data_IF_414896237666
#
_entry.id   IF_414896237666
#
_cell.length_a   1.000
_cell.length_b   1.000
_cell.length_c   1.000
_cell.angle_alpha   90.00
_cell.angle_beta   90.00
_cell.angle_gamma   90.00
#
_symmetry.space_group_name_H-M   'P 1'
#
loop_
_entity.id
_entity.type
_entity.pdbx_description
1 polymer ?
#
# COMPACT_ATOMS: atom_id res chain seq x y z
N UNK A 1 -9.13 25.91 41.77
CA UNK A 1 -10.29 24.73 41.55
C UNK A 1 -10.48 24.71 43.15
N UNK A 2 -12.02 24.60 43.92
CA UNK A 2 -11.96 24.45 45.38
C UNK A 2 -10.91 23.32 46.01
N UNK A 3 -10.86 23.18 46.98
CA UNK A 3 -9.80 22.17 47.71
C UNK A 3 -10.75 21.25 48.37
N UNK A 4 -10.04 19.60 48.19
CA UNK A 4 -10.40 18.61 48.57
C UNK A 4 -11.87 18.85 49.66
N UNK A 5 -11.18 19.48 51.03
CA UNK A 5 -11.97 19.38 52.16
C UNK A 5 -13.22 21.05 52.06
N UNK A 6 -13.02 21.49 50.91
CA UNK A 6 -13.78 22.64 51.13
C UNK A 6 -15.54 22.14 50.59
N UNK A 7 -16.32 23.23 50.99
CA UNK A 7 -17.50 23.05 49.88
C UNK A 7 -17.82 22.67 49.20
N UNK A 8 -18.69 22.04 48.15
CA UNK A 8 -19.02 21.22 47.00
C UNK A 8 -19.46 22.76 46.05
N UNK A 9 -19.26 23.08 44.96
CA UNK A 9 -19.61 24.10 44.23
C UNK A 9 -20.78 24.11 43.83
N UNK A 10 -21.24 22.66 43.94
CA UNK A 10 -22.53 22.62 43.35
C UNK A 10 -23.91 22.88 44.24
N UNK A 11 -23.40 23.30 45.34
CA UNK A 11 -24.53 24.08 46.39
C UNK A 11 -24.91 23.08 47.55
N UNK A 12 -24.42 21.59 47.29
CA UNK A 12 -25.01 20.59 48.14
C UNK A 12 -24.49 20.84 49.51
N UNK A 13 -23.83 21.50 49.86
CA UNK A 13 -23.13 22.08 51.06
C UNK A 13 -22.48 20.61 51.94
N UNK A 14 -22.07 19.57 50.53
CA UNK A 14 -21.18 18.70 51.29
C UNK A 14 -20.01 18.77 50.66
N UNK A 15 -18.81 18.35 51.78
CA UNK A 15 -17.44 18.21 51.05
C UNK A 15 -17.02 17.86 49.97
N UNK A 16 -16.39 18.68 49.32
CA UNK A 16 -16.14 18.15 47.51
C UNK A 16 -15.72 17.11 47.35
N UNK A 17 -14.92 16.39 48.37
CA UNK A 17 -14.25 14.47 47.87
C UNK A 17 -15.49 14.07 48.10
N UNK A 18 -16.63 14.22 48.80
CA UNK A 18 -17.80 13.47 49.23
C UNK A 18 -18.97 13.45 47.88
N UNK A 19 -19.06 14.35 47.14
CA UNK A 19 -19.97 15.22 46.48
C UNK A 19 -19.47 15.16 45.22
N UNK A 20 -18.98 16.39 43.98
CA UNK A 20 -18.61 16.15 42.95
C UNK A 20 -17.24 15.91 42.23
N UNK A 21 -16.45 15.50 43.56
CA UNK A 21 -15.38 14.82 43.22
C UNK A 21 -14.90 14.14 41.93
N UNK A 22 -15.84 12.80 42.32
CA UNK A 22 -15.37 11.44 41.26
C UNK A 22 -16.00 11.66 40.69
N UNK A 23 -17.09 12.42 40.24
CA UNK A 23 -17.78 12.95 38.89
C UNK A 23 -16.67 13.93 38.24
N UNK A 24 -16.34 14.89 38.64
CA UNK A 24 -14.94 15.63 37.47
C UNK A 24 -13.86 14.70 37.50
N UNK A 25 -13.16 13.96 38.89
CA UNK A 25 -12.36 13.29 38.18
C UNK A 25 -12.58 12.07 37.14
N UNK A 26 -13.72 11.36 37.01
CA UNK A 26 -14.57 10.91 35.88
C UNK A 26 -14.03 11.33 34.65
N UNK A 27 -15.10 13.13 34.49
CA UNK A 27 -14.67 13.78 33.52
C UNK A 27 -13.56 14.23 32.85
N UNK A 28 -12.90 14.47 34.01
CA UNK A 28 -11.24 14.41 33.83
C UNK A 28 -10.35 13.15 33.07
N UNK A 29 -10.71 12.09 33.37
CA UNK A 29 -10.45 10.91 32.76
C UNK A 29 -11.06 10.12 31.23
N UNK A 30 -12.26 10.86 31.18
CA UNK A 30 -13.12 10.49 29.79
C UNK A 30 -12.98 11.96 28.86
N UNK A 31 -12.63 12.91 29.24
CA UNK A 31 -11.89 14.26 28.75
C UNK A 31 -10.30 14.29 28.42
N UNK A 32 -9.34 13.48 28.66
CA UNK A 32 -8.17 13.00 29.03
C UNK A 32 -8.06 12.00 27.64
N UNK A 33 -8.14 12.54 26.46
CA UNK A 33 -7.04 11.12 25.51
C UNK A 33 -6.08 10.56 26.23
N UNK A 34 -5.80 9.57 26.34
CA UNK A 34 -4.35 8.93 26.23
C UNK A 34 -3.57 9.21 25.17
N UNK A 35 -2.43 9.56 25.30
CA UNK A 35 -1.12 9.68 23.72
C UNK A 35 -1.48 8.53 23.14
N UNK A 36 -1.90 8.20 22.33
CA UNK A 36 -2.05 6.35 21.65
C UNK A 36 -0.68 6.59 21.74
N UNK A 37 0.02 5.78 21.89
CA UNK A 37 1.56 5.29 21.68
C UNK A 37 1.79 4.94 19.63
N UNK A 38 2.15 5.18 19.30
CA UNK A 38 1.67 4.85 18.12
C UNK A 38 3.11 3.80 17.49
N UNK A 39 2.81 3.04 17.03
CA UNK A 39 3.70 1.41 16.57
C UNK A 39 4.49 2.32 15.43
N UNK A 40 3.95 3.61 14.85
CA UNK A 40 4.39 4.03 13.71
C UNK A 40 6.12 4.67 14.50
N UNK A 41 6.02 4.93 15.78
CA UNK A 41 7.00 5.16 16.18
C UNK A 41 8.38 4.47 16.70
N UNK A 42 7.41 3.08 17.02
CA UNK A 42 8.26 2.12 17.30
C UNK A 42 9.17 1.82 16.21
N UNK A 43 9.12 2.11 15.02
CA UNK A 43 10.23 1.43 13.69
C UNK A 43 11.37 2.25 14.14
N UNK A 44 12.24 1.69 13.24
CA UNK A 44 13.67 2.31 13.62
C UNK A 44 13.36 3.66 13.26
N UNK A 45 14.11 4.76 13.54
CA UNK A 45 14.21 6.05 13.27
C UNK A 45 14.80 5.92 11.81
N UNK A 46 14.86 6.05 10.39
CA UNK A 46 15.80 5.83 9.41
C UNK A 46 16.96 6.86 9.48
N UNK A 47 16.85 7.64 10.52
CA UNK A 47 18.18 8.46 10.43
C UNK A 47 19.49 7.87 11.39
N UNK A 48 18.99 6.35 11.79
CA UNK A 48 19.41 5.71 12.94
C UNK A 48 20.85 4.90 12.07
N UNK A 49 20.57 4.50 10.89
CA UNK A 49 21.08 3.94 10.14
C UNK A 49 22.70 4.43 9.29
N UNK A 50 22.77 5.90 9.52
CA UNK A 50 23.92 6.72 9.02
C UNK A 50 25.22 6.62 10.05
N UNK A 51 24.37 6.30 11.24
CA UNK A 51 25.50 6.37 12.73
C UNK A 51 25.78 4.76 12.88
N UNK A 52 27.15 4.50 11.87
CA UNK A 52 27.50 2.94 12.66
C UNK A 52 27.51 2.34 13.08
N UNK A 53 25.99 1.55 13.14
CA UNK A 53 26.27 0.23 13.95
C UNK A 53 25.55 -0.98 12.84
N UNK A 54 26.77 -1.12 11.76
CA UNK A 54 27.12 -3.14 11.26
C UNK A 54 27.07 -3.82 12.65
N UNK A 55 25.60 -4.14 12.74
CA UNK A 55 25.21 -5.10 13.81
C UNK A 55 26.37 -6.55 13.95
N UNK A 56 26.84 -6.27 15.25
CA UNK A 56 27.14 -7.46 16.08
C UNK A 56 25.73 -8.37 16.28
N UNK A 57 25.39 -9.73 15.70
CA UNK A 57 24.23 -10.00 16.11
C UNK A 57 24.14 -10.30 17.54
N UNK A 58 22.92 -9.49 18.32
CA UNK A 58 22.38 -10.29 19.41
C UNK A 58 21.57 -11.22 19.24
N UNK A 59 22.31 -12.20 19.77
CA UNK A 59 21.73 -13.77 20.16
C UNK A 59 20.30 -13.21 21.16
N UNK A 60 19.64 -14.39 20.61
CA UNK A 60 18.94 -14.76 22.24
C UNK A 60 17.24 -14.04 22.54
N UNK A 61 15.80 -14.37 22.58
CA UNK A 61 14.59 -14.29 23.32
C UNK A 61 14.00 -13.14 23.13
N UNK A 62 13.25 -12.75 22.53
CA UNK A 62 11.79 -12.57 22.55
C UNK A 62 10.92 -12.90 23.04
N UNK A 63 10.22 -12.69 24.36
CA UNK A 63 9.13 -13.51 24.89
C UNK A 63 8.29 -11.74 25.61
N UNK A 64 6.55 -12.13 25.02
CA UNK A 64 5.88 -11.08 25.55
C UNK A 64 5.50 -11.32 27.00
N UNK A 65 5.47 -10.31 27.09
CA UNK A 65 5.07 -9.99 29.09
C UNK A 65 3.59 -10.24 29.11
N UNK A 66 3.12 -10.83 29.81
CA UNK A 66 2.00 -11.75 29.98
C UNK A 66 1.45 -10.66 30.79
N UNK A 67 1.13 -9.63 30.87
CA UNK A 67 0.14 -8.12 31.32
C UNK A 67 -1.54 -7.86 30.54
N UNK A 68 -1.59 -8.07 29.43
CA UNK A 68 -3.20 -8.22 28.69
C UNK A 68 -3.63 -9.23 28.56
N UNK A 69 -3.95 -10.22 29.69
CA UNK A 69 -4.99 -11.09 29.54
C UNK A 69 -6.02 -10.81 30.86
N UNK A 70 -7.36 -10.28 30.02
CA UNK A 70 -8.45 -9.95 30.49
C UNK A 70 -9.57 -10.42 29.45
N UNK A 71 -10.13 -10.95 29.77
CA UNK A 71 -11.47 -10.96 29.17
C UNK A 71 -12.05 -11.71 27.85
N UNK A 72 -11.36 -13.25 27.72
CA UNK A 72 -12.38 -13.67 26.58
C UNK A 72 -12.44 -15.27 26.90
N UNK A 73 -13.56 -15.57 27.19
CA UNK A 73 -13.05 -17.49 27.39
C UNK A 73 -12.97 -18.20 26.55
N UNK A 74 -12.38 -19.36 26.90
CA UNK A 74 -11.40 -20.79 26.20
C UNK A 74 -12.73 -21.65 25.73
N UNK A 75 -13.11 -21.24 24.59
CA UNK A 75 -13.31 -22.88 24.03
C UNK A 75 -12.26 -23.03 22.46
N UNK A 76 -11.59 -23.78 22.46
CA UNK A 76 -10.67 -24.37 21.83
C UNK A 76 -11.68 -25.11 20.45
N UNK A 77 -11.24 -24.37 19.41
CA UNK A 77 -11.34 -24.78 18.04
C UNK A 77 -10.43 -24.93 17.21
N UNK A 78 -10.14 -26.18 16.69
CA UNK A 78 -8.48 -25.84 16.00
C UNK A 78 -8.92 -25.40 14.23
N UNK A 79 -8.82 -24.63 14.01
CA UNK A 79 -8.93 -24.21 12.32
C UNK A 79 -7.40 -24.29 11.83
N UNK A 80 -7.57 -24.68 10.68
CA UNK A 80 -5.98 -25.20 10.46
C UNK A 80 -5.10 -26.09 10.58
N UNK A 81 -6.04 -27.42 10.43
CA UNK A 81 -5.55 -28.68 10.52
C UNK A 81 -4.15 -29.01 9.22
N UNK A 82 -3.31 -29.51 9.73
CA UNK A 82 -2.29 -29.46 8.54
C UNK A 82 -2.43 -29.53 7.01
N UNK A 83 -2.49 -28.72 6.13
CA UNK A 83 -2.26 -29.51 5.15
C UNK A 83 -1.76 -27.70 4.01
N UNK A 84 -0.34 -27.29 4.52
CA UNK A 84 0.15 -26.60 3.88
C UNK A 84 1.46 -27.63 3.13
N UNK A 85 1.01 -28.74 2.34
CA UNK A 85 2.03 -29.24 1.33
C UNK A 85 1.28 -29.22 -0.19
N UNK A 86 2.10 -28.29 -0.73
CA UNK A 86 2.17 -28.57 -2.47
C UNK A 86 2.47 -26.84 -2.34
N UNK A 87 3.97 -26.90 -2.60
CA UNK A 87 4.66 -26.12 -3.59
C UNK A 87 5.07 -26.49 -4.30
N UNK A 88 3.75 -26.73 -5.41
CA UNK A 88 4.32 -26.96 -6.90
C UNK A 88 5.33 -26.67 -7.43
N UNK A 89 6.71 -27.30 -7.65
CA UNK A 89 7.44 -26.13 -8.19
C UNK A 89 7.16 -25.19 -9.41
N UNK A 90 7.61 -24.62 -8.91
CA UNK A 90 7.77 -23.06 -9.67
C UNK A 90 9.23 -23.38 -10.01
N UNK A 91 9.51 -23.69 -11.31
CA UNK A 91 11.31 -23.33 -11.60
C UNK A 91 11.40 -23.89 -12.56
N UNK A 92 10.37 -25.24 -13.16
CA UNK A 92 10.88 -26.18 -14.53
C UNK A 92 10.69 -25.35 -15.64
N UNK A 93 9.63 -25.01 -16.04
CA UNK A 93 9.73 -24.44 -17.58
C UNK A 93 9.75 -22.73 -17.59
N UNK A 94 10.64 -21.87 -17.31
CA UNK A 94 11.12 -20.79 -17.58
C UNK A 94 12.23 -20.61 -17.81
N UNK A 95 12.59 -21.56 -18.53
CA UNK A 95 14.60 -21.08 -19.52
C UNK A 95 14.36 -20.54 -20.73
N UNK A 96 13.91 -19.45 -20.16
CA UNK A 96 13.90 -18.43 -21.83
C UNK A 96 13.50 -16.58 -21.22
N UNK A 97 13.78 -16.46 -19.79
CA UNK A 97 13.10 -15.23 -19.88
C UNK A 97 14.65 -14.17 -20.08
N UNK A 98 14.38 -12.93 -20.93
CA UNK A 98 15.43 -12.26 -21.62
C UNK A 98 16.06 -11.70 -20.36
N UNK A 99 17.16 -12.03 -20.02
CA UNK A 99 17.75 -11.30 -18.58
C UNK A 99 18.21 -9.49 -18.53
N UNK A 100 17.76 -9.00 -18.21
CA UNK A 100 17.75 -7.39 -17.94
C UNK A 100 19.34 -7.11 -17.94
N UNK A 101 20.17 -7.88 -17.23
CA UNK A 101 21.61 -7.71 -16.98
C UNK A 101 22.52 -8.52 -17.56
N UNK A 102 22.44 -7.53 -19.16
CA UNK A 102 23.61 -7.96 -19.88
C UNK A 102 24.77 -8.58 -19.58
N UNK A 103 25.56 -9.53 -20.01
CA UNK A 103 26.64 -9.43 -19.85
C UNK A 103 27.76 -8.35 -20.14
N UNK A 104 28.64 -7.82 -19.59
CA UNK A 104 29.70 -6.70 -20.16
C UNK A 104 30.85 -7.17 -20.59
N UNK A 105 31.47 -7.00 -21.62
CA UNK A 105 32.50 -7.68 -21.72
C UNK A 105 33.47 -6.74 -20.75
N UNK A 106 34.92 -8.26 -20.98
CA UNK A 106 35.96 -7.87 -20.34
C UNK A 106 36.72 -6.46 -20.30
N UNK A 107 37.15 -5.60 -19.54
CA UNK A 107 37.72 -4.25 -19.48
C UNK A 107 39.15 -4.43 -20.01
N UNK A 108 40.17 -3.51 -20.76
CA UNK A 108 41.37 -3.37 -20.48
C UNK A 108 41.73 -2.82 -19.14
N UNK A 109 43.04 -3.49 -18.72
CA UNK A 109 43.75 -2.87 -17.92
C UNK A 109 44.18 -1.51 -17.53
N UNK A 110 43.64 -0.41 -19.00
CA UNK A 110 43.66 0.78 -18.76
C UNK A 110 42.70 1.70 -18.82
N UNK A 111 41.33 0.97 -18.97
CA UNK A 111 39.85 1.19 -19.05
C UNK A 111 39.46 0.90 -17.59
N UNK A 112 39.87 -0.52 -16.67
CA UNK A 112 39.66 -0.75 -15.22
C UNK A 112 40.44 0.55 -14.29
N UNK A 113 41.37 1.09 -14.71
CA UNK A 113 42.03 2.10 -13.91
C UNK A 113 41.25 3.64 -14.09
N UNK A 114 40.49 3.72 -15.67
CA UNK A 114 39.55 4.90 -15.16
C UNK A 114 38.49 4.87 -14.62
N UNK A 115 37.68 3.54 -14.98
CA UNK A 115 36.68 2.96 -13.72
C UNK A 115 36.65 2.79 -12.17
N UNK A 116 37.59 2.87 -11.86
CA UNK A 116 38.19 2.38 -10.65
C UNK A 116 38.43 3.93 -9.72
N UNK A 117 39.48 4.62 -10.64
CA UNK A 117 39.65 6.39 -10.16
C UNK A 117 38.69 7.09 -9.83
N UNK A 118 37.44 7.03 -10.78
CA UNK A 118 36.11 7.55 -11.14
C UNK A 118 35.26 7.18 -9.39
N UNK A 119 35.27 6.49 -9.03
CA UNK A 119 34.72 5.42 -7.99
C UNK A 119 35.17 5.79 -6.85
N UNK A 120 37.11 5.66 -6.63
CA UNK A 120 37.93 5.90 -5.63
C UNK A 120 37.24 7.54 -5.30
N UNK A 121 37.45 8.26 -6.68
CA UNK A 121 36.99 9.82 -6.43
C UNK A 121 35.88 10.45 -5.87
N UNK A 122 34.46 9.52 -5.89
CA UNK A 122 33.53 9.46 -6.26
C UNK A 122 33.02 9.77 -4.56
N UNK A 123 31.93 10.71 -3.95
CA UNK A 123 31.52 11.27 -2.58
C UNK A 123 30.88 9.97 -2.63
N UNK A 124 31.15 8.74 -1.69
CA UNK A 124 30.56 7.81 -1.31
C UNK A 124 29.70 8.26 -0.35
N UNK A 125 28.88 9.23 0.01
CA UNK A 125 27.73 9.67 0.87
C UNK A 125 27.42 10.85 0.84
N UNK A 126 26.11 11.26 0.56
CA UNK A 126 25.37 12.35 0.02
C UNK A 126 24.90 13.65 0.96
N UNK A 127 24.94 12.63 2.35
CA UNK A 127 23.75 13.51 3.43
C UNK A 127 24.77 14.94 3.84
N UNK A 128 26.68 14.61 3.87
CA UNK A 128 27.42 15.79 4.12
C UNK A 128 27.83 16.60 2.50
N UNK A 129 27.31 16.43 1.74
CA UNK A 129 27.98 16.62 0.51
C UNK A 129 26.87 17.22 -0.47
N UNK A 130 27.04 18.01 -1.58
CA UNK A 130 26.06 18.56 -2.60
C UNK A 130 25.65 17.78 -3.55
N UNK A 131 24.67 17.24 -3.33
CA UNK A 131 24.24 16.65 -4.19
C UNK A 131 24.46 16.98 -5.98
N UNK A 132 24.36 18.01 -6.19
CA UNK A 132 24.43 18.71 -7.72
C UNK A 132 26.21 18.19 -7.98
N UNK A 133 27.19 18.09 -7.49
CA UNK A 133 28.40 18.32 -7.35
C UNK A 133 28.43 16.82 -8.25
N UNK A 134 27.47 15.47 -7.33
CA UNK A 134 27.45 14.10 -8.32
C UNK A 134 26.77 14.04 -9.10
N UNK A 135 25.81 14.84 -9.53
CA UNK A 135 24.62 14.63 -10.58
C UNK A 135 25.39 15.44 -11.48
N UNK A 136 26.76 16.33 -11.45
CA UNK A 136 27.72 17.18 -12.35
C UNK A 136 28.75 15.90 -12.88
N UNK A 137 29.05 15.31 -11.96
CA UNK A 137 30.14 13.83 -11.63
C UNK A 137 29.51 12.63 -12.98
N UNK A 138 28.18 12.62 -12.50
CA UNK A 138 27.83 11.74 -13.30
C UNK A 138 27.31 11.76 -15.18
N UNK A 139 27.00 13.09 -15.33
CA UNK A 139 26.65 13.56 -16.25
C UNK A 139 28.64 13.21 -17.15
N UNK A 140 29.24 14.11 -16.47
CA UNK A 140 30.38 14.55 -17.28
C UNK A 140 31.27 13.18 -17.43
N UNK A 141 31.20 11.78 -16.22
CA UNK A 141 31.63 10.77 -17.07
C UNK A 141 30.76 9.89 -17.80
N UNK A 142 29.66 10.11 -17.73
CA UNK A 142 28.46 9.58 -18.80
C UNK A 142 28.75 9.78 -20.26
N UNK A 143 29.00 10.96 -20.47
CA UNK A 143 29.91 12.25 -21.92
C UNK A 143 31.01 11.88 -22.42
N UNK A 144 32.30 12.07 -21.47
CA UNK A 144 33.45 11.81 -21.67
C UNK A 144 33.95 10.19 -21.67
N UNK A 145 33.04 8.83 -21.47
CA UNK A 145 33.59 7.57 -21.41
C UNK A 145 32.17 6.81 -21.71
N UNK A 146 31.46 7.30 -22.83
CA UNK A 146 29.98 6.50 -22.42
C UNK A 146 30.13 5.19 -22.65
N UNK A 147 31.25 4.16 -23.44
CA UNK A 147 31.63 3.08 -23.01
C UNK A 147 31.74 2.45 -22.05
N UNK A 148 32.42 3.19 -21.15
CA UNK A 148 32.76 2.91 -19.55
C UNK A 148 31.58 2.71 -18.86
N UNK A 149 30.38 3.96 -18.94
CA UNK A 149 29.36 4.23 -18.10
C UNK A 149 28.57 2.96 -17.51
N UNK A 150 28.61 2.04 -18.19
CA UNK A 150 27.77 0.58 -17.42
C UNK A 150 28.45 0.03 -16.78
N UNK A 151 29.75 0.04 -16.51
CA UNK A 151 31.03 -0.20 -15.82
C UNK A 151 30.65 0.41 -14.47
N UNK A 152 30.60 1.27 -14.29
CA UNK A 152 30.23 1.58 -12.77
C UNK A 152 29.19 1.55 -11.94
N UNK A 153 28.10 0.97 -12.21
CA UNK A 153 27.19 -0.15 -11.90
C UNK A 153 26.48 1.04 -10.65
N UNK A 154 26.03 2.29 -11.40
CA UNK A 154 25.20 3.12 -10.23
C UNK A 154 23.58 2.51 -10.16
N UNK A 155 23.54 2.16 -10.49
CA UNK A 155 22.27 0.76 -9.97
C UNK A 155 22.31 0.15 -9.15
N UNK A 156 23.50 -0.04 -8.12
CA UNK A 156 23.27 -0.86 -6.89
C UNK A 156 22.88 0.10 -5.37
N UNK A 157 23.60 1.37 -5.81
CA UNK A 157 23.63 2.15 -4.56
C UNK A 157 23.49 3.50 -4.97
N UNK A 158 23.86 4.29 -5.93
CA UNK A 158 24.78 5.36 -5.99
C UNK A 158 23.34 6.16 -6.47
N UNK A 159 22.42 5.58 -7.64
CA UNK A 159 21.47 6.69 -8.11
C UNK A 159 20.41 6.59 -6.92
N UNK A 160 20.39 5.06 -6.20
CA UNK A 160 19.32 4.98 -4.83
C UNK A 160 19.20 6.42 -3.44
N UNK A 161 20.81 6.05 -3.23
CA UNK A 161 21.10 7.10 -2.51
C UNK A 161 21.15 8.56 -2.45
N UNK A 162 21.09 8.70 -4.78
CA UNK A 162 21.29 10.14 -4.73
C UNK A 162 19.57 10.68 -4.88
N UNK A 163 18.93 9.68 -5.27
CA UNK A 163 16.77 9.90 -5.27
C UNK A 163 16.93 10.35 -3.62
N UNK A 164 17.28 9.57 -2.83
CA UNK A 164 16.59 9.80 -2.09
C UNK A 164 17.29 10.91 -1.29
N UNK A 165 18.74 11.48 -1.14
CA UNK A 165 19.01 12.61 -0.71
C UNK A 165 18.44 13.78 -1.85
N UNK A 166 17.77 13.79 -2.79
CA UNK A 166 17.50 14.86 -3.81
C UNK A 166 16.18 14.67 -3.17
N UNK A 167 15.24 13.88 -2.86
CA UNK A 167 14.17 13.82 -2.18
C UNK A 167 14.01 14.53 -0.56
N UNK A 168 14.62 14.24 0.28
CA UNK A 168 14.94 15.02 1.17
C UNK A 168 15.23 16.73 1.47
N UNK A 169 15.56 17.08 0.11
CA UNK A 169 16.16 18.05 -0.07
C UNK A 169 14.96 19.01 -0.77
N UNK A 170 13.65 18.04 -1.20
CA UNK A 170 12.63 18.63 -2.37
C UNK A 170 13.34 18.97 -3.53
N UNK A 171 14.22 18.45 -4.22
CA UNK A 171 14.81 18.30 -5.24
C UNK A 171 14.93 17.12 -6.41
N UNK A 172 13.65 16.68 -6.12
CA UNK A 172 13.87 15.78 -6.63
C UNK A 172 13.55 15.41 -8.29
N UNK A 173 12.73 16.31 -8.50
CA UNK A 173 12.94 16.90 -10.34
C UNK A 173 14.79 16.87 -10.98
N UNK A 174 15.64 17.20 -10.06
CA UNK A 174 16.77 16.91 -10.75
C UNK A 174 16.82 15.36 -10.71
N UNK A 175 16.32 14.80 -10.34
CA UNK A 175 17.00 13.10 -9.76
C UNK A 175 16.36 12.52 -11.59
N UNK A 176 14.77 12.96 -12.04
CA UNK A 176 13.82 12.46 -12.86
C UNK A 176 14.70 13.02 -13.96
N UNK A 177 15.11 14.21 -14.16
CA UNK A 177 16.50 14.95 -15.42
C UNK A 177 17.03 14.02 -15.53
N UNK A 178 18.20 13.71 -14.33
CA UNK A 178 19.21 12.60 -14.55
C UNK A 178 18.75 10.97 -15.17
N UNK A 179 17.47 10.36 -14.65
CA UNK A 179 16.88 8.93 -15.05
C UNK A 179 16.55 9.76 -16.39
N UNK A 180 16.13 10.31 -16.47
CA UNK A 180 15.58 10.95 -18.26
C UNK A 180 16.70 10.59 -19.40
N UNK A 181 17.92 11.36 -18.49
CA UNK A 181 18.92 11.76 -19.70
C UNK A 181 19.77 10.08 -19.35
N UNK A 182 19.90 9.60 -18.55
CA UNK A 182 20.66 8.38 -18.30
C UNK A 182 19.67 7.01 -19.32
N UNK A 183 18.28 6.70 -19.22
CA UNK A 183 17.34 6.23 -20.04
C UNK A 183 17.60 6.56 -21.40
N UNK A 184 17.75 7.59 -21.94
CA UNK A 184 18.22 7.86 -23.36
C UNK A 184 19.13 7.53 -23.73
N UNK A 185 20.48 7.97 -22.99
CA UNK A 185 21.84 7.74 -23.62
C UNK A 185 22.12 6.54 -23.25
N UNK A 186 22.40 5.94 -22.43
CA UNK A 186 22.47 4.26 -21.89
C UNK A 186 21.51 3.62 -21.67
N UNK A 187 20.59 3.24 -22.08
CA UNK A 187 19.26 2.31 -21.83
C UNK A 187 20.57 0.66 -21.60
N UNK A 188 21.90 0.74 -21.46
CA UNK A 188 21.83 -0.94 -21.32
C UNK A 188 22.61 -0.84 -19.96
N UNK A 189 22.62 0.10 -18.87
CA UNK A 189 22.84 0.76 -17.80
C UNK A 189 22.05 0.56 -17.18
N UNK A 190 21.01 1.52 -17.50
CA UNK A 190 19.78 2.04 -17.27
C UNK A 190 18.77 0.72 -16.98
N UNK A 191 18.93 -0.40 -18.03
CA UNK A 191 17.97 -1.75 -17.73
C UNK A 191 17.88 -2.54 -16.81
N UNK A 192 19.27 -2.75 -16.12
CA UNK A 192 19.62 -3.11 -15.00
C UNK A 192 18.52 -3.24 -13.15
N UNK A 193 18.39 -1.60 -13.61
CA UNK A 193 17.49 -1.12 -12.53
C UNK A 193 16.45 -0.37 -12.77
N UNK A 194 15.52 -0.69 -14.36
CA UNK A 194 14.30 -0.03 -14.60
C UNK A 194 13.37 0.10 -13.89
N UNK A 195 12.70 -1.16 -13.21
CA UNK A 195 11.83 -1.20 -12.47
C UNK A 195 11.41 0.05 -11.61
N UNK A 196 12.77 0.32 -10.93
CA UNK A 196 12.52 1.02 -9.83
C UNK A 196 12.66 2.69 -10.55
N UNK A 197 13.40 2.65 -11.83
CA UNK A 197 13.85 3.84 -11.61
C UNK A 197 12.48 4.33 -13.12
N UNK A 198 11.95 3.78 -13.50
CA UNK A 198 10.58 3.90 -14.09
C UNK A 198 9.77 3.93 -13.64
N UNK A 199 9.77 2.97 -11.98
CA UNK A 199 8.24 3.37 -11.45
C UNK A 199 8.50 5.56 -11.06
N UNK A 200 9.76 5.39 -10.75
CA UNK A 200 9.53 6.84 -9.82
C UNK A 200 9.58 7.96 -11.41
N UNK A 201 9.73 7.49 -12.72
CA UNK A 201 9.58 8.33 -13.83
C UNK A 201 7.83 8.64 -14.14
N UNK A 202 7.24 7.07 -13.81
CA UNK A 202 5.88 7.20 -13.86
C UNK A 202 5.17 8.00 -13.03
N UNK A 203 5.88 7.95 -11.79
CA UNK A 203 5.09 8.46 -10.57
C UNK A 203 5.29 10.61 -11.21
N UNK A 204 6.15 10.72 -11.13
CA UNK A 204 6.46 11.69 -11.95
C UNK A 204 5.89 12.26 -12.80
N UNK A 205 5.17 11.62 -13.98
CA UNK A 205 4.27 11.44 -14.92
C UNK A 205 2.88 11.67 -14.44
N UNK A 206 2.06 11.08 -13.99
CA UNK A 206 1.16 10.94 -13.41
C UNK A 206 0.72 12.63 -12.33
N UNK A 207 1.91 12.74 -11.49
CA UNK A 207 2.25 14.28 -11.06
C UNK A 207 2.23 15.44 -11.54
N UNK A 208 3.18 15.54 -12.87
CA UNK A 208 3.20 16.27 -13.94
C UNK A 208 1.98 16.49 -15.36
N UNK A 209 1.46 14.95 -15.02
CA UNK A 209 0.13 15.11 -15.96
C UNK A 209 1.19 14.57 -17.18
N UNK A 210 2.20 13.97 -17.48
CA UNK A 210 2.65 13.57 -18.86
C UNK A 210 2.28 12.21 -19.20
N UNK A 211 2.73 11.81 -20.72
CA UNK A 211 2.18 10.25 -20.86
C UNK A 211 2.79 9.34 -20.37
N UNK A 212 2.54 8.39 -18.66
CA UNK A 212 2.72 7.66 -18.80
C UNK A 212 3.11 5.92 -19.36
N UNK A 213 2.17 6.14 -20.27
CA UNK A 213 2.77 4.53 -21.38
C UNK A 213 4.05 4.83 -22.22
N UNK A 214 4.60 5.80 -22.15
CA UNK A 214 5.95 5.94 -22.30
C UNK A 214 7.35 5.26 -21.75
N UNK A 215 6.38 5.19 -20.65
CA UNK A 215 8.01 3.83 -19.48
C UNK A 215 7.60 2.81 -19.68
N UNK A 216 6.63 1.93 -20.21
CA UNK A 216 6.25 0.78 -20.35
C UNK A 216 6.90 -0.06 -20.95
N UNK A 217 7.98 0.61 -21.56
CA UNK A 217 9.01 -0.20 -23.04
C UNK A 217 10.05 -1.01 -22.46
N UNK A 218 10.21 -0.80 -20.93
CA UNK A 218 11.45 -2.17 -20.27
C UNK A 218 10.77 -3.39 -19.70
N UNK A 219 9.34 -3.01 -19.28
CA UNK A 219 8.24 -4.15 -18.54
C UNK A 219 7.73 -4.73 -19.69
N UNK A 220 8.03 -4.18 -21.17
CA UNK A 220 7.32 -5.01 -22.29
C UNK A 220 8.33 -5.85 -22.91
N UNK A 221 9.88 -5.51 -22.22
CA UNK A 221 11.01 -6.29 -23.10
C UNK A 221 11.32 -7.31 -21.86
N UNK A 222 10.72 -7.19 -20.58
CA UNK A 222 11.14 -8.00 -19.51
C UNK A 222 9.60 -8.02 -19.02
N UNK A 223 9.05 -8.68 -19.37
CA UNK A 223 7.57 -8.60 -18.55
C UNK A 223 7.59 -9.62 -17.10
N UNK A 224 8.46 -10.62 -17.30
CA UNK A 224 8.59 -12.03 -16.11
C UNK A 224 9.59 -11.13 -14.89
N UNK A 225 10.19 -10.20 -14.94
CA UNK A 225 11.11 -9.73 -14.11
C UNK A 225 10.54 -9.14 -13.18
N UNK A 226 11.05 -9.32 -11.59
CA UNK A 226 10.66 -9.00 -10.82
C UNK A 226 9.14 -8.41 -10.27
N UNK A 227 8.31 -9.32 -9.63
CA UNK A 227 6.95 -9.53 -9.13
C UNK A 227 6.77 -7.64 -8.30
N UNK A 228 7.74 -7.37 -7.38
CA UNK A 228 7.21 -6.59 -6.16
C UNK A 228 7.21 -4.90 -6.61
N UNK A 229 7.92 -4.71 -7.78
CA UNK A 229 7.60 -3.38 -8.41
C UNK A 229 6.55 -3.31 -9.37
N UNK A 230 6.23 -4.59 -9.70
CA UNK A 230 4.78 -4.32 -10.67
C UNK A 230 3.84 -3.64 -9.57
N UNK A 231 3.69 -4.35 -8.51
CA UNK A 231 2.41 -4.25 -7.56
C UNK A 231 2.45 -3.22 -7.00
N UNK A 232 3.68 -2.41 -6.62
CA UNK A 232 3.66 -1.12 -6.09
C UNK A 232 3.05 -0.23 -7.22
N UNK A 233 3.43 -0.55 -8.67
CA UNK A 233 3.14 0.33 -9.69
C UNK A 233 1.57 0.22 -10.03
N UNK A 234 0.81 -0.92 -9.78
CA UNK A 234 -0.48 -1.31 -10.16
C UNK A 234 -1.75 -0.47 -8.84
N UNK A 235 -0.76 -0.69 -7.81
CA UNK A 235 -1.67 0.19 -6.45
C UNK A 235 -1.55 1.88 -6.58
N UNK A 236 -0.41 2.29 -7.10
CA UNK A 236 -0.56 3.93 -7.57
C UNK A 236 -1.29 4.09 -8.45
N UNK A 237 -1.21 3.44 -9.48
CA UNK A 237 -2.20 3.65 -10.69
C UNK A 237 -3.84 3.66 -10.40
N UNK A 238 -3.57 2.54 -9.66
CA UNK A 238 -5.30 1.86 -8.78
C UNK A 238 -5.65 3.82 -7.93
N UNK A 239 -5.01 3.76 -7.42
CA UNK A 239 -5.48 4.97 -5.98
C UNK A 239 -5.46 6.23 -7.17
N UNK A 240 -4.57 6.50 -8.34
CA UNK A 240 -4.50 7.58 -9.15
C UNK A 240 -5.89 7.99 -9.55
N UNK A 241 -6.74 6.41 -10.39
CA UNK A 241 -7.39 6.25 -10.76
C UNK A 241 -7.52 6.04 -12.21
N UNK A 242 -6.05 5.71 -12.44
CA UNK A 242 -5.51 5.75 -14.03
C UNK A 242 -5.86 4.02 -14.75
N UNK A 243 -7.16 4.19 -15.31
CA UNK A 243 -7.86 3.07 -15.82
C UNK A 243 -7.39 2.51 -16.70
N UNK A 244 -6.57 2.94 -17.66
CA UNK A 244 -6.39 2.82 -19.04
C UNK A 244 -4.76 3.11 -19.15
N UNK A 245 -4.23 3.51 -18.33
CA UNK A 245 -2.97 3.32 -17.94
C UNK A 245 -2.49 1.75 -16.91
N UNK A 246 -3.53 1.23 -16.34
CA UNK A 246 -3.10 0.46 -15.25
C UNK A 246 -3.59 -1.21 -16.44
N UNK A 247 -4.85 -1.39 -17.03
CA UNK A 247 -4.81 -1.93 -17.85
C UNK A 247 -4.23 -2.45 -18.82
N UNK A 248 -3.32 -1.58 -19.20
CA UNK A 248 -2.28 -1.19 -20.37
C UNK A 248 -1.14 -2.15 -19.61
N UNK A 249 -1.01 -1.54 -18.30
CA UNK A 249 0.62 -2.34 -17.59
C UNK A 249 0.57 -3.41 -17.46
N UNK A 250 -0.71 -3.89 -17.09
CA UNK A 250 -0.99 -5.16 -16.42
C UNK A 250 -0.84 -6.50 -17.65
N UNK A 251 -1.43 -5.61 -18.96
CA UNK A 251 -1.26 -6.21 -19.84
C UNK A 251 0.24 -6.58 -20.48
N UNK A 252 1.24 -5.84 -20.28
CA UNK A 252 1.86 -6.00 -20.63
C UNK A 252 2.86 -6.76 -19.63
N UNK A 253 2.87 -6.41 -19.02
CA UNK A 253 3.59 -7.70 -17.38
C UNK A 253 3.20 -8.76 -17.67
N UNK A 254 1.94 -9.38 -17.57
CA UNK A 254 1.42 -10.48 -17.84
C UNK A 254 1.63 -11.63 -18.82
N UNK A 255 2.28 -10.82 -20.21
CA UNK A 255 2.61 -11.55 -21.19
C UNK A 255 1.60 -12.04 -22.30
N UNK A 256 1.72 -13.12 -22.30
CA UNK A 256 1.04 -13.95 -23.73
C UNK A 256 -0.36 -14.60 -23.23
N UNK A 257 -0.03 -15.28 -21.81
CA UNK A 257 -0.53 -16.16 -21.57
C UNK A 257 -0.95 -15.90 -19.99
N UNK A 258 -2.09 -15.76 -19.37
CA UNK A 258 -2.32 -14.92 -17.91
C UNK A 258 -2.24 -15.88 -16.96
N UNK A 259 -1.14 -15.80 -15.95
CA UNK A 259 -1.56 -16.55 -14.51
C UNK A 259 -2.76 -16.50 -13.82
N UNK A 260 -3.80 -17.44 -13.35
CA UNK A 260 -4.59 -17.33 -12.95
C UNK A 260 -4.22 -18.43 -11.18
N UNK A 261 -4.45 -17.61 -10.37
CA UNK A 261 -4.83 -18.18 -9.26
C UNK A 261 -5.62 -18.68 -8.67
N UNK A 262 -5.58 -19.38 -7.64
CA UNK A 262 -6.51 -20.34 -7.12
C UNK A 262 -7.96 -18.92 -6.47
N UNK A 263 -7.48 -17.98 -5.85
CA UNK A 263 -8.12 -16.86 -5.90
C UNK A 263 -8.18 -15.49 -6.43
N UNK A 264 -9.05 -14.79 -7.05
CA UNK A 264 -9.04 -13.43 -7.85
C UNK A 264 -8.86 -12.29 -6.35
N UNK A 265 -7.59 -11.98 -6.12
CA UNK A 265 -6.94 -10.64 -5.39
C UNK A 265 -6.25 -9.79 -5.75
N UNK A 266 -6.11 -8.67 -5.37
CA UNK A 266 -6.34 -7.37 -6.00
C UNK A 266 -4.94 -7.55 -6.91
N UNK A 267 -3.80 -7.75 -6.31
CA UNK A 267 -2.73 -8.01 -7.01
C UNK A 267 -2.46 -9.33 -8.18
N UNK A 268 -3.26 -10.07 -8.39
CA UNK A 268 -3.62 -10.98 -9.41
C UNK A 268 -3.95 -9.93 -10.89
N UNK A 269 -3.08 -10.63 -12.12
CA UNK A 269 -3.03 -10.18 -13.22
C UNK A 269 -4.80 -9.64 -13.82
N UNK A 270 -5.29 -10.90 -13.06
CA UNK A 270 -6.91 -11.30 -14.04
C UNK A 270 -7.56 -9.69 -12.92
N UNK A 271 -7.67 -9.53 -11.57
CA UNK A 271 -8.25 -8.64 -11.34
C UNK A 271 -8.88 -7.56 -11.28
N UNK A 272 -7.81 -6.67 -12.28
CA UNK A 272 -8.32 -5.50 -12.35
C UNK A 272 -9.52 -5.51 -13.85
N UNK A 273 -8.99 -6.17 -15.03
CA UNK A 273 -9.43 -6.31 -16.50
C UNK A 273 -10.80 -7.37 -15.82
N UNK A 274 -11.25 -8.46 -15.09
CA UNK A 274 -12.39 -8.72 -15.05
C UNK A 274 -13.43 -7.54 -13.93
N UNK A 275 -13.05 -6.95 -12.99
CA UNK A 275 -13.68 -6.19 -12.26
C UNK A 275 -14.20 -5.18 -13.50
N UNK A 276 -13.07 -4.25 -14.17
CA UNK A 276 -13.73 -3.52 -15.56
C UNK A 276 -15.20 -4.26 -16.65
N UNK A 277 -14.79 -5.59 -16.27
CA UNK A 277 -16.05 -6.38 -17.30
C UNK A 277 -17.13 -6.30 -16.39
N UNK A 278 -16.51 -6.45 -14.89
CA UNK A 278 -17.96 -6.47 -13.79
C UNK A 278 -19.20 -5.22 -14.25
N UNK A 279 -18.20 -4.13 -13.98
CA UNK A 279 -18.33 -2.73 -13.49
C UNK A 279 -19.51 -2.40 -15.16
N UNK A 280 -18.48 -2.90 -16.02
CA UNK A 280 -19.51 -2.63 -17.35
C UNK A 280 -20.59 -3.13 -17.39
N UNK A 281 -21.25 -4.51 -17.22
CA UNK A 281 -22.58 -5.27 -16.86
C UNK A 281 -23.28 -5.04 -15.63
N UNK A 282 -22.65 -4.07 -15.04
CA UNK A 282 -23.72 -4.13 -13.47
C UNK A 282 -24.75 -3.74 -13.59
N UNK A 283 -25.00 -2.90 -14.23
CA UNK A 283 -26.15 -2.00 -14.66
C UNK A 283 -27.36 -2.43 -15.60
N UNK A 284 -26.63 -4.05 -15.85
CA UNK A 284 -27.31 -5.09 -17.04
C UNK A 284 -28.69 -5.93 -16.07
N UNK A 285 -29.81 -5.67 -16.97
CA UNK A 285 -30.82 -6.52 -16.39
C UNK A 285 -30.77 -8.03 -16.73
N UNK A 286 -29.06 -8.31 -17.01
CA UNK A 286 -29.35 -10.21 -16.70
C UNK A 286 -28.77 -10.85 -15.84
N UNK A 287 -29.20 -11.60 -15.47
CA UNK A 287 -28.91 -12.65 -13.99
C UNK A 287 -27.32 -12.59 -13.52
N UNK A 288 -27.07 -12.41 -12.45
CA UNK A 288 -25.25 -12.40 -11.99
C UNK A 288 -24.54 -13.87 -12.86
N UNK A 289 -25.34 -15.17 -12.77
CA UNK A 289 -24.92 -16.16 -13.20
C UNK A 289 -24.24 -16.04 -14.65
N UNK A 290 -25.46 -15.70 -14.94
CA UNK A 290 -25.34 -15.21 -16.83
C UNK A 290 -23.95 -14.02 -17.11
N UNK A 291 -23.68 -13.16 -16.54
CA UNK A 291 -23.04 -12.40 -16.36
C UNK A 291 -21.33 -12.85 -16.16
N UNK A 292 -21.93 -13.87 -15.21
CA UNK A 292 -20.01 -14.42 -14.79
C UNK A 292 -19.82 -15.49 -15.66
N UNK A 293 -20.45 -16.12 -16.21
CA UNK A 293 -20.41 -17.04 -17.75
C UNK A 293 -19.98 -16.06 -18.40
N UNK A 294 -20.02 -15.54 -19.04
CA UNK A 294 -19.85 -14.14 -20.37
C UNK A 294 -18.45 -13.79 -20.00
N UNK A 295 -18.25 -13.69 -18.32
CA UNK A 295 -16.52 -12.97 -18.26
C UNK A 295 -15.90 -14.01 -18.28
N UNK A 296 -16.49 -14.85 -17.62
CA UNK A 296 -15.68 -16.15 -17.36
C UNK A 296 -14.77 -17.00 -18.61
N UNK A 297 -15.67 -16.53 -19.86
CA UNK A 297 -15.41 -17.15 -21.28
C UNK A 297 -15.15 -16.10 -22.11
N UNK A 298 -14.77 -15.11 -21.65
CA UNK A 298 -13.70 -13.76 -22.40
C UNK A 298 -12.69 -14.29 -21.82
N UNK A 299 -12.48 -14.43 -20.65
CA UNK A 299 -10.72 -14.72 -20.08
C UNK A 299 -10.21 -16.37 -20.50
N UNK A 300 -11.09 -16.89 -20.34
CA UNK A 300 -10.37 -18.63 -20.81
C UNK A 300 -9.99 -18.65 -21.18
N UNK A 301 -9.63 -17.89 -22.85
CA UNK A 301 -8.62 -18.11 -23.57
C UNK A 301 -7.49 -17.61 -22.88
N UNK A 302 -6.93 -16.53 -22.67
CA UNK A 302 -6.15 -15.79 -21.86
C UNK A 302 -5.49 -16.25 -21.03
N UNK A 303 -5.70 -17.42 -20.22
CA UNK A 303 -4.91 -17.83 -19.38
C UNK A 303 -4.71 -19.38 -19.19
N UNK A 304 -3.71 -19.71 -18.67
CA UNK A 304 -3.10 -21.16 -18.86
C UNK A 304 -3.79 -22.26 -18.06
N UNK A 305 -4.40 -21.77 -17.31
CA UNK A 305 -5.47 -22.65 -16.00
C UNK A 305 -6.93 -22.53 -16.32
N UNK A 306 -7.89 -23.55 -15.99
CA UNK A 306 -9.35 -23.93 -16.63
C UNK A 306 -9.78 -22.70 -15.10
N UNK A 307 -10.86 -21.73 -15.67
CA UNK A 307 -11.89 -20.89 -14.52
C UNK A 307 -12.36 -22.13 -13.89
N UNK A 308 -12.56 -22.02 -12.57
CA UNK A 308 -13.22 -23.06 -11.75
C UNK A 308 -14.51 -22.37 -11.73
N UNK A 309 -15.16 -23.05 -10.76
CA UNK A 309 -16.68 -22.50 -10.02
C UNK A 309 -16.32 -21.50 -9.10
N UNK A 310 -15.39 -21.73 -8.23
CA UNK A 310 -14.82 -20.84 -7.23
C UNK A 310 -14.84 -19.47 -7.86
N UNK A 311 -13.82 -19.31 -8.98
CA UNK A 311 -14.05 -18.18 -9.93
C UNK A 311 -15.17 -17.16 -10.10
N UNK A 312 -15.57 -18.11 -10.94
CA UNK A 312 -17.56 -17.70 -11.79
C UNK A 312 -18.51 -17.14 -9.86
N UNK A 313 -18.61 -18.23 -9.04
CA UNK A 313 -19.18 -17.62 -7.95
C UNK A 313 -18.34 -16.25 -7.15
N UNK A 314 -17.27 -15.85 -7.26
CA UNK A 314 -16.29 -14.62 -6.85
C UNK A 314 -16.93 -13.15 -7.85
N UNK A 315 -17.06 -13.64 -9.25
CA UNK A 315 -17.60 -12.68 -10.08
C UNK A 315 -19.36 -12.94 -9.91
N UNK A 316 -19.77 -13.62 -9.75
CA UNK A 316 -21.24 -13.57 -10.04
C UNK A 316 -21.87 -12.87 -8.22
N UNK A 317 -21.08 -13.71 -7.17
CA UNK A 317 -21.22 -12.62 -5.69
C UNK A 317 -20.93 -10.86 -5.97
N UNK A 318 -19.96 -10.74 -6.77
CA UNK A 318 -19.60 -9.30 -6.89
C UNK A 318 -20.74 -8.31 -7.56
N UNK A 319 -21.14 -8.79 -8.90
CA UNK A 319 -22.43 -8.29 -9.20
C UNK A 319 -23.73 -8.19 -8.57
N UNK A 320 -24.11 -9.67 -7.88
CA UNK A 320 -25.69 -9.37 -7.06
C UNK A 320 -24.80 -8.23 -5.70
N UNK A 321 -24.03 -8.17 -5.08
CA UNK A 321 -23.59 -7.26 -3.97
C UNK A 321 -23.59 -6.02 -4.66
N UNK A 322 -23.06 -5.62 -5.59
CA UNK A 322 -23.36 -4.77 -6.40
C UNK A 322 -24.53 -3.79 -6.36
N UNK A 323 -25.54 -4.71 -6.62
CA UNK A 323 -26.88 -4.58 -6.90
C UNK A 323 -27.82 -4.49 -6.17
N UNK A 324 -27.60 -4.96 -4.52
CA UNK A 324 -28.14 -5.20 -3.46
C UNK A 324 -28.02 -3.95 -2.80
N UNK A 325 -29.32 -3.08 -2.43
CA UNK A 325 -29.40 -2.21 -1.26
C UNK A 325 -29.76 -2.88 0.10
N UNK A 326 -29.13 -3.64 0.89
CA UNK A 326 -29.61 -4.20 1.69
C UNK A 326 -29.44 -3.53 2.79
N UNK A 327 -30.38 -2.78 4.02
CA UNK A 327 -30.12 -2.07 4.77
C UNK A 327 -30.03 -2.89 6.13
N UNK A 328 -29.56 -3.98 6.57
CA UNK A 328 -29.78 -4.84 7.94
C UNK A 328 -28.03 -4.98 8.07
N UNK A 329 -27.36 -3.80 8.50
CA UNK A 329 -25.67 -4.09 8.78
C UNK A 329 -25.65 -4.97 10.25
N UNK A 330 -25.44 -5.71 10.53
CA UNK A 330 -25.43 -6.47 11.49
C UNK A 330 -24.19 -7.80 11.35
N UNK A 331 -23.46 -7.36 11.75
CA UNK A 331 -21.71 -8.57 11.61
C UNK A 331 -22.42 -9.89 12.86
N UNK A 332 -23.18 -9.38 13.56
CA UNK A 332 -23.23 -10.73 14.96
C UNK A 332 -24.36 -11.60 14.29
N UNK A 333 -25.07 -11.54 13.08
CA UNK A 333 -26.02 -12.78 12.14
C UNK A 333 -25.10 -13.48 11.89
N UNK A 334 -23.67 -13.12 11.61
CA UNK A 334 -22.68 -13.78 10.76
C UNK A 334 -22.15 -15.42 11.85
N UNK A 335 -22.40 -16.25 11.32
CA UNK A 335 -22.20 -17.81 11.98
C UNK A 335 -20.78 -18.42 11.80
N UNK A 336 -20.37 -17.98 10.88
CA UNK A 336 -18.86 -18.47 10.86
C UNK A 336 -17.94 -17.68 9.68
N UNK A 337 -16.60 -17.81 9.90
CA UNK A 337 -15.81 -16.54 9.16
C UNK A 337 -16.11 -16.81 7.38
N UNK A 338 -16.67 -17.75 6.65
CA UNK A 338 -17.31 -17.20 5.67
C UNK A 338 -18.26 -15.95 5.51
N UNK A 339 -18.89 -16.48 6.45
CA UNK A 339 -20.43 -15.47 6.79
C UNK A 339 -19.95 -13.87 6.74
N UNK A 340 -18.60 -13.92 7.70
CA UNK A 340 -18.23 -12.51 7.87
C UNK A 340 -17.30 -12.04 6.78
N UNK A 341 -16.75 -13.22 6.16
CA UNK A 341 -16.16 -12.69 4.81
C UNK A 341 -16.93 -11.79 4.04
N UNK A 342 -18.00 -13.09 3.37
CA UNK A 342 -19.08 -12.37 2.40
C UNK A 342 -20.09 -10.92 2.97
N UNK A 343 -19.98 -10.87 4.62
CA UNK A 343 -20.91 -9.42 4.93
C UNK A 343 -20.14 -8.33 4.77
N UNK A 344 -18.60 -8.63 5.06
CA UNK A 344 -17.33 -7.64 4.70
C UNK A 344 -17.22 -7.28 3.36
N UNK A 345 -17.27 -7.69 2.26
CA UNK A 345 -17.54 -7.84 0.54
C UNK A 345 -18.55 -7.33 0.06
N UNK A 346 -19.91 -7.90 0.72
CA UNK A 346 -20.94 -7.14 0.17
C UNK A 346 -20.96 -5.76 0.89
N UNK A 347 -20.37 -5.26 1.96
CA UNK A 347 -20.54 -3.83 2.20
C UNK A 347 -18.74 -2.92 1.56
N UNK A 348 -17.84 -3.86 1.01
CA UNK A 348 -17.34 -2.98 -0.21
C UNK A 348 -17.36 -2.38 -0.98
N UNK A 349 -18.39 -3.69 -1.63
CA UNK A 349 -19.29 -3.46 -3.07
C UNK A 349 -19.79 -2.46 -3.11
N UNK A 350 -20.71 -2.50 -1.69
CA UNK A 350 -21.79 -1.08 -2.04
C UNK A 350 -20.60 -0.09 -1.65
N UNK A 351 -20.02 -0.05 -1.16
CA UNK A 351 -19.07 1.01 -0.65
C UNK A 351 -18.39 2.11 -2.15
N UNK A 352 -17.91 1.00 -2.45
CA UNK A 352 -17.48 1.03 -3.80
C UNK A 352 -18.55 1.65 -5.00
N UNK A 353 -19.57 1.27 -4.63
CA UNK A 353 -20.82 1.63 -5.66
C UNK A 353 -20.91 3.36 -4.85
N UNK A 354 -21.07 3.57 -4.27
CA UNK A 354 -21.08 4.21 -3.21
C UNK A 354 -20.44 5.78 -3.46
N UNK A 355 -18.92 5.56 -3.44
CA UNK A 355 -17.90 6.51 -3.78
C UNK A 355 -18.17 6.59 -5.20
N UNK A 356 -18.58 6.03 -6.08
CA UNK A 356 -18.51 6.22 -7.61
C UNK A 356 -19.87 7.05 -8.05
N UNK A 357 -20.95 6.29 -7.21
CA UNK A 357 -22.12 7.34 -7.78
C UNK A 357 -22.64 8.65 -7.32
N UNK A 358 -21.87 8.85 -5.87
CA UNK A 358 -22.36 9.79 -4.78
C UNK A 358 -21.45 10.63 -4.79
N UNK A 359 -19.98 10.19 -4.57
CA UNK A 359 -18.92 11.21 -4.71
C UNK A 359 -17.95 11.45 -6.40
N UNK A 360 -18.75 10.83 -7.23
CA UNK A 360 -17.87 11.01 -8.29
C UNK A 360 -16.88 10.72 -8.75
N UNK A 361 -16.44 9.63 -7.52
CA UNK A 361 -14.67 8.96 -7.48
C UNK A 361 -14.64 7.77 -8.85
N UNK A 362 -13.30 7.84 -9.50
CA UNK A 362 -13.99 6.44 -10.65
C UNK A 362 -13.98 5.63 -10.00
N UNK A 363 -14.21 4.19 -10.73
CA UNK A 363 -14.63 3.19 -10.52
C UNK A 363 -13.27 1.90 -9.71
N UNK A 364 -12.25 2.76 -10.57
CA UNK A 364 -10.71 1.57 -9.98
C UNK A 364 -10.28 2.30 -8.69
N UNK A 365 -10.15 3.63 -8.62
CA UNK A 365 -9.66 3.70 -7.25
C UNK A 365 -11.03 3.79 -6.51
N UNK A 366 -12.43 3.73 -6.35
CA UNK A 366 -13.37 3.31 -5.44
C UNK A 366 -13.33 1.92 -5.50
N UNK A 367 -12.86 1.00 -5.87
CA UNK A 367 -12.79 -0.26 -5.90
C UNK A 367 -11.50 -0.23 -4.86
N UNK A 368 -10.48 0.41 -5.14
CA UNK A 368 -9.17 0.09 -4.43
C UNK A 368 -9.58 0.59 -3.04
N UNK A 369 -9.78 2.22 -2.55
CA UNK A 369 -10.41 2.18 -0.96
C UNK A 369 -10.96 1.27 -0.86
N UNK A 370 -12.12 0.57 -1.50
CA UNK A 370 -12.96 -0.61 -1.03
C UNK A 370 -12.09 -1.55 -0.25
N UNK A 371 -11.31 -2.20 -1.45
CA UNK A 371 -10.27 -3.11 -1.09
C UNK A 371 -10.15 -3.09 0.53
N UNK A 372 -9.28 -1.74 0.42
CA UNK A 372 -8.56 -1.36 1.74
C UNK A 372 -9.57 -1.63 2.73
N UNK A 373 -10.57 -0.99 2.82
CA UNK A 373 -11.44 -1.32 4.22
C UNK A 373 -11.57 -2.72 3.93
N UNK A 374 -11.71 -3.68 3.39
CA UNK A 374 -11.89 -4.91 2.72
C UNK A 374 -10.69 -5.89 4.30
N UNK A 375 -9.57 -5.35 3.60
CA UNK A 375 -8.21 -6.07 4.82
C UNK A 375 -8.61 -5.44 5.88
N UNK A 376 -8.57 -4.08 6.26
CA UNK A 376 -8.56 -3.78 7.15
C UNK A 376 -9.87 -4.43 8.43
N UNK A 377 -11.21 -4.75 8.01
CA UNK A 377 -12.07 -4.99 8.25
C UNK A 377 -11.59 -6.85 8.46
N UNK A 378 -11.00 -7.47 7.94
CA UNK A 378 -10.50 -8.89 7.78
C UNK A 378 -9.60 -9.11 8.78
N UNK A 379 -8.73 -7.83 8.95
CA UNK A 379 -8.07 -8.40 10.08
C UNK A 379 -8.44 -8.48 11.55
N UNK A 380 -8.76 -9.58 11.66
CA UNK A 380 -9.37 -10.04 12.46
C UNK A 380 -8.30 -11.02 13.15
N UNK A 381 -8.47 -11.32 14.35
CA UNK A 381 -7.07 -11.74 15.41
C UNK A 381 -7.48 -13.24 15.35
N UNK A 382 -6.77 -13.99 14.74
CA UNK A 382 -7.02 -15.67 15.58
C UNK A 382 -7.88 -16.19 15.98
N UNK A 383 -9.05 -17.22 15.73
CA UNK A 383 -10.02 -17.42 17.04
C UNK A 383 -10.78 -16.41 17.53
N UNK A 384 -10.77 -15.15 17.12
CA UNK A 384 -11.79 -13.96 17.52
C UNK A 384 -12.63 -14.06 16.40
N UNK A 385 -13.80 -13.32 16.95
CA UNK A 385 -15.12 -12.53 15.94
C UNK A 385 -15.22 -11.35 16.21
N UNK A 386 -15.33 -10.42 15.66
CA UNK A 386 -15.62 -8.82 15.97
C UNK A 386 -17.59 -9.26 16.55
N UNK A 387 -17.67 -8.20 17.13
CA UNK A 387 -18.49 -7.48 18.29
C UNK A 387 -19.54 -6.40 17.83
N UNK A 388 -18.72 -5.97 17.11
CA UNK A 388 -19.17 -4.36 16.27
C UNK A 388 -19.19 -4.57 14.51
N UNK A 389 -20.03 -4.12 14.30
CA UNK A 389 -19.76 -4.04 12.73
C UNK A 389 -18.48 -3.14 12.17
N UNK A 390 -18.75 -1.87 12.52
CA UNK A 390 -17.48 -1.16 12.10
C UNK A 390 -16.58 -0.82 13.47
N UNK A 391 -15.29 -0.73 13.41
CA UNK A 391 -14.21 -0.17 14.33
C UNK A 391 -13.66 0.62 13.49
N UNK A 392 -13.95 1.61 13.77
CA UNK A 392 -12.98 2.91 13.66
C UNK A 392 -12.06 3.25 14.69
N UNK A 393 -10.90 2.92 14.87
CA UNK A 393 -10.45 3.34 15.69
C UNK A 393 -8.29 3.56 15.75
N UNK A 394 -8.15 4.75 15.57
CA UNK A 394 -6.71 5.17 15.63
C UNK A 394 -5.43 4.14 15.62
N UNK A 395 -5.87 3.68 17.16
CA UNK A 395 -4.24 2.91 17.23
C UNK A 395 -4.70 1.28 16.93
N UNK A 396 -6.03 1.03 15.92
CA UNK A 396 -6.40 -0.53 15.50
C UNK A 396 -5.47 -0.01 14.23
N UNK A 397 -6.04 0.96 13.24
CA UNK A 397 -5.71 1.40 12.00
C UNK A 397 -4.13 1.90 11.84
N UNK A 398 -3.86 2.45 13.05
CA UNK A 398 -2.19 2.21 13.01
C UNK A 398 -1.34 1.37 12.99
N UNK A 399 -2.01 0.17 13.83
CA UNK A 399 -1.09 -0.83 13.88
C UNK A 399 -1.30 -1.65 12.54
N UNK A 400 -2.83 -1.81 11.95
CA UNK A 400 -2.95 -2.68 10.69
C UNK A 400 -2.36 -2.07 9.82
N UNK A 401 -1.81 -0.88 9.61
CA UNK A 401 -0.93 -0.16 8.49
C UNK A 401 0.59 -0.26 8.89
N UNK A 402 1.13 -0.87 9.96
CA UNK A 402 2.63 -0.51 10.34
C UNK A 402 2.88 -2.45 10.29
N UNK A 403 2.07 -3.17 10.45
CA UNK A 403 2.01 -4.73 10.36
C UNK A 403 1.70 -5.14 8.93
N UNK A 404 0.70 -4.73 8.15
CA UNK A 404 -0.01 -5.18 7.05
C UNK A 404 0.83 -4.38 5.71
N UNK A 405 0.81 -3.42 6.13
CA UNK A 405 1.77 -2.38 4.98
C UNK A 405 3.33 -2.02 5.48
N UNK A 406 3.89 -2.70 6.03
CA UNK A 406 5.23 -3.27 6.13
C UNK A 406 6.17 -3.61 5.48
N UNK A 407 6.85 -2.59 5.13
CA UNK A 407 7.81 -2.50 3.70
C UNK A 407 9.17 -2.68 5.07
N UNK A 408 10.15 -3.59 4.30
CA UNK A 408 12.04 -3.95 4.87
C UNK A 408 12.44 -2.56 6.39
N UNK A 409 12.29 -1.43 5.94
CA UNK A 409 12.16 -0.41 7.16
C UNK A 409 11.57 0.55 7.31
N UNK A 410 10.53 0.64 6.71
CA UNK A 410 9.07 1.57 6.60
C UNK A 410 8.03 1.27 5.96
N UNK A 411 6.88 1.37 5.93
CA UNK A 411 5.85 1.55 5.57
C UNK A 411 5.14 1.77 3.94
N UNK A 412 4.61 1.09 3.26
CA UNK A 412 4.49 1.29 2.01
C UNK A 412 3.04 2.90 1.84
N UNK A 413 3.46 3.73 1.84
CA UNK A 413 2.81 5.06 1.92
C UNK A 413 1.48 4.88 1.11
N UNK A 414 1.45 3.98 -0.15
CA UNK A 414 0.02 4.52 -0.72
C UNK A 414 -0.88 3.40 -0.62
N UNK A 415 -0.69 2.55 0.10
CA UNK A 415 -1.60 1.32 0.60
C UNK A 415 -2.01 2.43 2.49
N UNK A 416 -1.22 2.84 2.90
CA UNK A 416 -1.40 3.15 4.06
C UNK A 416 -2.38 4.44 3.60
N UNK A 417 -2.26 5.42 2.89
CA UNK A 417 -2.70 6.58 2.55
C UNK A 417 -4.18 6.42 1.66
N UNK A 418 -4.41 5.33 1.22
CA UNK A 418 -5.13 4.78 0.45
C UNK A 418 -6.42 4.00 1.75
N UNK A 419 -5.94 3.43 2.74
CA UNK A 419 -6.46 2.87 4.19
C UNK A 419 -7.22 4.23 4.65
N UNK A 420 -6.28 5.25 4.92
CA UNK A 420 -6.84 6.64 5.99
C UNK A 420 -7.76 7.28 4.75
N UNK A 421 -7.33 7.15 3.47
CA UNK A 421 -8.96 7.99 2.55
C UNK A 421 -10.06 6.98 2.34
N UNK A 422 -9.97 5.73 2.58
CA UNK A 422 -10.88 4.88 2.35
C UNK A 422 -12.08 4.79 3.52
N UNK A 423 -11.17 5.18 5.28
CA UNK A 423 -11.61 5.31 6.51
C UNK A 423 -12.24 6.94 6.11
N UNK A 424 -11.74 7.82 5.65
CA UNK A 424 -12.83 9.17 5.57
C UNK A 424 -13.93 9.25 4.97
N UNK A 425 -14.01 8.42 3.40
CA UNK A 425 -15.29 8.21 2.82
C UNK A 425 -15.97 7.18 3.57
N UNK A 426 -15.37 6.50 4.31
CA UNK A 426 -16.19 5.12 5.20
C UNK A 426 -17.21 6.17 5.71
N UNK A 427 -16.69 7.37 6.79
CA UNK A 427 -17.69 8.06 7.94
C UNK A 427 -18.59 9.01 7.18
N UNK A 428 -18.71 9.37 6.02
CA UNK A 428 -19.69 10.06 4.94
C UNK A 428 -20.67 8.55 4.33
N UNK A 429 -20.26 7.44 4.09
CA UNK A 429 -20.68 6.23 3.45
C UNK A 429 -21.93 5.83 4.77
N UNK A 430 -21.58 5.77 6.00
CA UNK A 430 -22.04 5.56 7.13
C UNK A 430 -23.12 6.81 7.38
N UNK A 431 -22.63 8.01 7.45
CA UNK A 431 -23.75 8.62 7.55
C UNK A 431 -25.35 9.08 6.81
N UNK A 432 -24.48 8.43 5.31
CA UNK A 432 -25.52 8.35 3.99
C UNK A 432 -26.79 7.38 4.74
N UNK A 433 -25.99 6.19 5.13
CA UNK A 433 -27.22 5.05 4.96
C UNK A 433 -27.65 5.03 6.47
N UNK A 434 -27.72 5.99 7.37
CA UNK A 434 -28.41 6.42 8.77
C UNK A 434 -27.60 5.21 10.08
N UNK A 435 -26.09 5.05 9.43
CA UNK A 435 -25.51 4.62 10.67
C UNK A 435 -24.39 5.78 10.95
N UNK A 436 -24.57 5.18 12.44
CA UNK A 436 -23.78 6.51 13.26
C UNK A 436 -22.12 4.74 13.83
N UNK A 437 -21.30 5.90 13.30
CA UNK A 437 -20.07 5.18 14.25
C UNK A 437 -19.87 5.21 15.70
N UNK A 438 -19.28 5.17 16.49
CA UNK A 438 -19.16 5.35 17.91
C UNK A 438 -18.42 7.29 17.96
N UNK A 439 -18.04 7.05 16.59
CA UNK A 439 -17.28 8.76 16.76
C UNK A 439 -18.56 9.35 15.41
N UNK A 440 -18.84 10.37 15.65
CA UNK A 440 -18.92 11.59 14.97
C UNK A 440 -18.10 11.60 13.25
N UNK A 441 -18.59 12.00 12.46
CA UNK A 441 -18.38 11.66 10.73
C UNK A 441 -16.96 13.15 11.23
N UNK A 442 -17.64 13.86 11.68
CA UNK A 442 -15.94 15.26 12.19
C UNK A 442 -14.89 14.51 12.92
N UNK A 443 -15.06 13.64 14.08
CA UNK A 443 -13.78 13.21 14.71
C UNK A 443 -12.88 12.11 13.86
N UNK A 444 -13.98 11.40 12.84
CA UNK A 444 -12.95 10.49 11.82
C UNK A 444 -12.45 11.60 11.48
N UNK A 445 -12.70 12.36 10.25
CA UNK A 445 -12.33 12.93 9.64
C UNK A 445 -10.85 13.69 9.88
N UNK A 446 -11.38 14.04 11.02
CA UNK A 446 -9.95 14.97 12.08
C UNK A 446 -8.64 13.82 12.60
N UNK A 447 -9.27 12.05 13.03
CA UNK A 447 -8.89 10.98 13.22
C UNK A 447 -7.88 11.00 11.56
N UNK A 448 -8.17 11.13 10.62
CA UNK A 448 -7.60 9.90 9.06
C UNK A 448 -6.09 11.51 9.17
N UNK A 449 -6.99 12.63 9.44
CA UNK A 449 -5.87 13.83 9.05
C UNK A 449 -4.56 13.47 10.01
N UNK A 450 -5.20 13.03 11.51
CA UNK A 450 -3.65 12.87 12.47
C UNK A 450 -2.58 11.37 11.73
N UNK A 451 -3.62 10.67 11.52
CA UNK A 451 -2.88 8.93 10.75
C UNK A 451 -2.22 9.69 9.85
N UNK A 452 -2.52 10.48 8.67
CA UNK A 452 -1.89 10.80 7.62
C UNK A 452 -0.78 11.77 7.51
N UNK A 453 -0.64 12.55 8.29
CA UNK A 453 0.54 13.69 9.34
C UNK A 453 1.64 12.45 9.90
N UNK A 454 1.10 11.54 10.34
CA UNK A 454 1.83 10.34 11.09
C UNK A 454 2.85 9.24 9.67
N UNK A 455 1.89 8.69 8.82
CA UNK A 455 2.34 7.63 7.90
C UNK A 455 3.36 9.01 6.89
N UNK A 456 3.22 9.97 6.69
CA UNK A 456 3.80 10.84 6.04
C UNK A 456 5.46 10.77 6.45
N UNK A 457 5.84 10.40 8.00
CA UNK A 457 6.86 10.16 8.64
C UNK A 457 7.49 8.97 8.52
N UNK A 458 6.66 7.59 8.79
CA UNK A 458 7.02 6.67 8.33
C UNK A 458 7.31 5.84 7.27
N UNK A 459 7.25 6.52 6.27
CA UNK A 459 7.98 5.95 4.70
C UNK A 459 8.86 6.84 4.31
N UNK A 460 9.40 6.14 3.17
CA UNK A 460 10.37 6.62 2.72
C UNK A 460 10.87 8.25 1.97
N UNK A 461 11.64 8.57 1.90
CA UNK A 461 11.75 10.13 1.34
C UNK A 461 11.46 9.90 -0.23
N UNK A 462 11.61 9.17 -0.90
CA UNK A 462 11.28 8.72 -2.31
C UNK A 462 9.63 7.68 -2.29
N UNK A 463 9.04 7.72 -1.31
CA UNK A 463 7.62 7.58 -1.15
C UNK A 463 6.77 7.80 -2.08
N UNK A 464 6.30 7.38 -3.11
CA UNK A 464 5.05 7.68 -3.97
C UNK A 464 4.19 8.71 -3.01
N UNK A 465 3.41 8.25 -2.13
CA UNK A 465 2.70 9.46 -1.01
C UNK A 465 3.09 10.71 -0.78
N UNK A 466 4.42 10.69 -0.86
CA UNK A 466 5.05 11.91 -0.55
C UNK A 466 4.74 12.84 -1.67
N UNK A 467 4.56 12.54 -2.54
CA UNK A 467 4.31 13.66 -4.22
C UNK A 467 2.67 13.54 -4.44
N UNK A 468 2.10 12.29 -4.16
CA UNK A 468 0.78 11.90 -4.58
C UNK A 468 -0.06 12.42 -3.77
N UNK A 469 0.39 12.83 -2.14
CA UNK A 469 -0.77 13.29 -0.93
C UNK A 469 0.43 14.27 -0.14
N UNK A 470 1.17 15.06 -0.29
CA UNK A 470 1.64 15.56 0.46
C UNK A 470 1.00 16.31 1.78
N UNK A 471 -0.72 16.40 1.41
CA UNK A 471 -1.63 16.88 2.22
C UNK A 471 -3.01 16.36 2.14
N UNK A 472 -3.60 16.63 3.20
CA UNK A 472 -4.98 15.31 3.21
C UNK A 472 -6.10 16.32 4.25
N UNK A 473 -6.97 16.29 4.19
CA UNK A 473 -8.01 15.00 3.12
C UNK A 473 -7.35 15.60 1.16
N UNK A 474 -7.02 14.64 0.28
CA UNK A 474 -6.28 15.44 -1.09
C UNK A 474 -7.44 16.23 -1.35
N UNK A 475 -7.37 16.65 -2.10
CA UNK A 475 -7.77 17.57 -2.82
C UNK A 475 -7.95 17.35 -4.46
N UNK A 476 -9.16 17.47 -5.06
CA UNK A 476 -9.32 15.91 -5.95
C UNK A 476 -9.11 17.31 -7.40
#
# INVERSE_FOLDING_TARGET
MPGRNDPCHCGSGKKYKKCCLAADEQRAREGRSVPVESQFEDLPDYKFWHENDFIKEPSGDWRPNSADREDVSDEEIDIFGDEFEDHEDFDKDDEGGANPCPELSELFDEQQKIVEKWIDDFPNHYEKKNPDDAITRIRQFMNDHPDLFPYLYLEESTLFELGSELARRKQWSKYIDLLKEIRQKHPQMYQRGFEYFDQDLILDAIVTGDSVPSYFDFFRKFPHHSSDKVFEIIHFLAWTNREKELLKFIEITSGERWYLPYEIYEESELYWPIFVEQIQRMDSLDAPDLIAEQIAALFKPRTRKVFTDSHKLTIREGIEWARTAQSDWDITQCKDLRGIHDFYQALAWRFCVFLHRTKGIGWIKSRYLANRLLDYWMDIPERKRPRKTFRVNEAHIDKHIAVRYRMFFCVDGVRGAGLIEAVYHLADFLAAHGHQAEESTEEIHALCGRLHARLLKAVEPTDAVLQLAPEFPPQY
#
